data_IF_061154689066
#
_entry.id   IF_061154689066
#
_cell.length_a   1.000
_cell.length_b   1.000
_cell.length_c   1.000
_cell.angle_alpha   90.00
_cell.angle_beta   90.00
_cell.angle_gamma   90.00
#
_symmetry.space_group_name_H-M   'P 1'
#
loop_
_entity.id
_entity.type
_entity.pdbx_description
1 polymer ?
#
# COMPACT_ATOMS: atom_id res chain seq x y z
N UNK A 1 19.80 -7.05 -6.06
CA UNK A 1 19.32 -8.57 -5.69
C UNK A 1 17.43 -8.63 -6.57
N UNK A 2 16.42 -7.94 -6.93
CA UNK A 2 15.28 -8.18 -7.67
C UNK A 2 16.30 -8.57 -9.12
N UNK A 3 16.92 -7.65 -9.85
CA UNK A 3 17.28 -8.37 -10.80
C UNK A 3 18.09 -9.24 -11.27
N UNK A 4 18.84 -9.83 -10.59
CA UNK A 4 19.59 -10.81 -10.22
C UNK A 4 18.57 -12.01 -10.06
N UNK A 5 17.51 -12.08 -9.45
CA UNK A 5 16.67 -12.95 -9.15
C UNK A 5 15.62 -12.98 -10.45
N UNK A 6 15.27 -11.67 -11.13
CA UNK A 6 14.45 -11.63 -12.51
C UNK A 6 15.39 -12.20 -13.75
N UNK A 7 16.75 -11.72 -13.55
CA UNK A 7 17.69 -12.22 -15.07
C UNK A 7 17.56 -14.14 -14.81
N UNK A 8 17.10 -14.65 -13.74
CA UNK A 8 16.98 -16.44 -13.40
C UNK A 8 15.50 -16.83 -13.90
N UNK A 9 14.52 -15.67 -14.43
CA UNK A 9 13.36 -16.10 -14.64
C UNK A 9 12.60 -15.86 -13.65
N UNK A 10 13.03 -15.58 -12.16
CA UNK A 10 12.11 -15.30 -11.21
C UNK A 10 10.89 -14.05 -11.33
N UNK A 11 10.20 -14.08 -10.53
CA UNK A 11 9.02 -13.12 -10.59
C UNK A 11 8.67 -12.92 -9.66
N UNK A 12 8.74 -11.37 -9.26
CA UNK A 12 8.55 -10.89 -8.21
C UNK A 12 6.99 -10.84 -7.37
N UNK A 13 6.91 -10.65 -6.25
CA UNK A 13 4.88 -11.43 -6.26
C UNK A 13 4.61 -10.43 -5.09
N UNK A 14 5.83 -10.35 -4.17
CA UNK A 14 5.61 -9.63 -2.41
C UNK A 14 6.37 -8.86 -2.44
N UNK A 15 6.68 -7.96 -1.39
CA UNK A 15 7.67 -7.50 -0.31
C UNK A 15 6.92 -7.27 1.01
N UNK A 16 7.57 -7.98 1.72
CA UNK A 16 7.12 -7.73 3.36
C UNK A 16 8.61 -6.95 4.13
N UNK A 17 8.17 -6.09 4.98
CA UNK A 17 9.44 -5.18 6.10
C UNK A 17 9.16 -6.58 6.96
N UNK A 18 10.39 -7.31 7.56
CA UNK A 18 10.22 -8.00 8.60
C UNK A 18 11.23 -7.90 9.39
N UNK A 19 11.88 -6.52 9.50
CA UNK A 19 12.11 -6.10 10.53
C UNK A 19 12.62 -4.96 10.65
N UNK A 20 12.74 -4.08 12.14
CA UNK A 20 13.52 -3.19 11.85
C UNK A 20 14.97 -3.18 12.77
N UNK A 21 15.99 -3.27 12.50
CA UNK A 21 17.22 -2.88 13.35
C UNK A 21 17.70 -1.32 13.44
N UNK A 22 17.87 -1.09 14.68
CA UNK A 22 18.54 0.57 15.21
C UNK A 22 19.88 0.21 15.39
N UNK A 23 20.30 0.80 14.32
CA UNK A 23 22.21 0.47 14.46
C UNK A 23 22.77 0.83 15.86
N UNK A 24 23.50 0.32 16.47
CA UNK A 24 23.83 0.69 18.12
C UNK A 24 24.21 1.94 17.70
N UNK A 25 23.28 3.32 18.36
CA UNK A 25 24.01 4.70 18.26
C UNK A 25 25.24 4.50 19.33
N UNK A 26 26.17 5.12 19.07
CA UNK A 26 27.22 5.21 19.95
C UNK A 26 27.08 5.95 21.17
N UNK A 27 27.29 5.40 22.36
CA UNK A 27 26.90 5.50 23.58
C UNK A 27 26.85 6.76 24.61
N UNK A 28 27.42 7.83 23.63
CA UNK A 28 27.60 9.17 24.47
C UNK A 28 26.46 10.36 23.64
N UNK A 29 25.38 10.10 24.33
CA UNK A 29 24.41 11.61 24.53
C UNK A 29 23.09 11.57 25.06
N UNK A 30 22.91 11.70 26.20
CA UNK A 30 21.52 12.25 26.54
C UNK A 30 20.90 10.42 27.24
N UNK A 31 21.15 11.20 29.03
CA UNK A 31 20.17 10.59 29.89
C UNK A 31 19.00 9.42 29.73
N UNK A 32 19.28 8.95 31.44
CA UNK A 32 18.60 7.17 31.14
C UNK A 32 17.08 7.60 30.94
N UNK A 33 16.81 6.84 29.87
CA UNK A 33 15.28 6.68 29.56
C UNK A 33 15.05 5.51 29.60
N UNK A 34 14.18 5.32 30.61
CA UNK A 34 13.08 4.19 31.68
C UNK A 34 13.19 2.98 30.29
N UNK A 35 14.10 2.13 29.93
CA UNK A 35 13.17 1.38 28.77
C UNK A 35 12.13 -0.03 29.85
N UNK A 36 11.00 0.34 29.25
CA UNK A 36 9.99 -0.40 29.21
C UNK A 36 9.82 -1.87 27.94
N UNK A 37 10.25 -3.10 28.94
CA UNK A 37 10.09 -4.32 28.22
C UNK A 37 8.59 -4.82 27.18
N UNK A 38 8.12 -4.98 26.17
CA UNK A 38 7.60 -5.38 25.72
C UNK A 38 7.31 -6.15 24.42
N UNK A 39 7.86 -6.83 23.56
CA UNK A 39 7.41 -6.88 22.28
C UNK A 39 6.03 -7.52 21.62
N UNK A 40 5.69 -6.02 21.18
CA UNK A 40 4.33 -5.72 20.99
C UNK A 40 4.07 -4.79 19.97
N UNK A 41 3.71 -4.94 18.47
CA UNK A 41 3.77 -3.71 17.45
C UNK A 41 3.09 -2.22 18.44
N UNK A 42 4.08 -1.55 18.63
CA UNK A 42 3.55 -0.30 19.47
C UNK A 42 3.60 0.84 18.84
N UNK A 43 2.96 0.68 17.94
CA UNK A 43 2.64 2.34 16.73
C UNK A 43 1.79 3.42 17.38
N UNK A 44 1.49 2.96 18.97
CA UNK A 44 0.75 4.41 19.80
C UNK A 44 1.56 5.02 20.99
N UNK A 45 2.29 6.21 20.25
CA UNK A 45 2.57 6.95 21.08
C UNK A 45 4.15 6.96 21.84
N UNK A 46 5.13 7.73 20.57
CA UNK A 46 6.32 7.69 21.39
C UNK A 46 7.21 8.29 19.81
N UNK A 47 6.90 9.77 19.62
CA UNK A 47 7.65 10.26 18.75
C UNK A 47 8.68 11.06 18.91
N UNK A 48 9.98 9.86 18.87
CA UNK A 48 11.08 10.51 18.71
C UNK A 48 11.75 9.68 17.36
N UNK A 49 10.90 9.56 16.18
CA UNK A 49 11.48 9.20 14.94
C UNK A 49 13.25 9.59 15.21
N UNK A 50 13.63 8.64 15.13
CA UNK A 50 15.51 8.74 15.19
C UNK A 50 15.85 8.26 13.36
N UNK A 51 16.38 9.30 12.87
CA UNK A 51 16.85 9.11 11.42
C UNK A 51 17.38 8.39 10.81
N UNK A 52 17.20 7.21 11.20
CA UNK A 52 18.39 5.99 11.18
C UNK A 52 17.68 4.81 11.33
N UNK A 53 16.64 4.49 11.48
CA UNK A 53 15.80 2.58 11.47
C UNK A 53 15.95 2.31 10.08
N UNK A 54 16.97 1.34 10.04
CA UNK A 54 16.90 0.07 8.47
C UNK A 54 15.98 -0.94 8.64
N UNK A 55 15.00 -0.72 7.48
CA UNK A 55 14.16 -1.91 7.89
C UNK A 55 14.47 -3.25 7.09
N UNK A 56 14.49 -4.34 7.65
CA UNK A 56 14.75 -5.74 6.57
C UNK A 56 13.04 -5.57 5.65
N UNK A 57 13.74 -6.09 4.45
CA UNK A 57 12.89 -6.48 3.94
C UNK A 57 13.15 -7.69 2.93
N UNK A 58 12.05 -8.62 2.74
CA UNK A 58 12.00 -9.87 2.31
C UNK A 58 10.91 -10.08 0.95
N UNK A 59 12.02 -10.39 0.24
CA UNK A 59 11.43 -10.59 -0.93
C UNK A 59 10.55 -12.00 -1.83
N UNK A 60 9.53 -12.06 -1.90
CA UNK A 60 9.11 -13.00 -2.61
C UNK A 60 9.23 -13.47 -4.02
N UNK A 61 9.41 -14.50 -4.60
CA UNK A 61 9.95 -14.56 -5.63
C UNK A 61 9.06 -15.69 -5.97
N UNK A 62 8.59 -16.37 -7.02
CA UNK A 62 7.87 -17.40 -7.87
C UNK A 62 8.79 -17.93 -8.69
N UNK A 63 9.69 -19.12 -8.81
CA UNK A 63 10.41 -19.54 -9.52
C UNK A 63 9.72 -20.16 -10.39
N UNK A 64 9.90 -20.04 -11.83
CA UNK A 64 8.96 -21.03 -13.01
C UNK A 64 9.85 -21.99 -13.21
N UNK A 65 8.46 -22.99 -13.28
CA UNK A 65 8.62 -24.30 -13.61
C UNK A 65 9.08 -24.74 -14.99
N UNK A 66 8.96 -23.96 -16.09
CA UNK A 66 9.32 -24.17 -17.24
C UNK A 66 10.49 -23.85 -18.01
N UNK A 67 11.26 -24.25 -18.74
CA UNK A 67 12.22 -24.53 -19.20
C UNK A 67 12.65 -23.06 -20.16
N UNK A 68 11.82 -21.69 -20.36
CA UNK A 68 11.85 -20.45 -21.19
C UNK A 68 11.23 -19.52 -20.39
N UNK A 69 11.44 -19.18 -19.17
CA UNK A 69 10.41 -18.10 -18.54
C UNK A 69 10.69 -17.03 -19.11
N UNK A 70 9.68 -15.88 -18.90
CA UNK A 70 9.72 -14.80 -19.34
C UNK A 70 10.58 -13.98 -18.69
N UNK A 71 10.67 -12.88 -19.03
CA UNK A 71 11.74 -12.22 -17.90
C UNK A 71 10.63 -10.98 -17.78
N UNK A 72 11.42 -10.40 -16.59
CA UNK A 72 10.39 -9.27 -16.09
C UNK A 72 11.22 -8.05 -16.04
N UNK A 73 11.04 -6.87 -16.43
CA UNK A 73 11.51 -5.84 -15.75
C UNK A 73 10.73 -4.46 -14.61
N UNK A 74 11.18 -4.31 -13.31
CA UNK A 74 10.83 -3.45 -12.55
C UNK A 74 10.94 -2.20 -12.07
N UNK A 75 10.04 -1.39 -12.01
CA UNK A 75 10.19 0.07 -11.32
C UNK A 75 9.52 0.19 -10.27
N UNK A 76 10.02 0.92 -9.36
CA UNK A 76 10.05 1.28 -8.11
C UNK A 76 9.52 2.74 -8.25
N UNK A 77 8.98 3.52 -7.74
CA UNK A 77 8.05 4.77 -7.97
C UNK A 77 7.93 5.14 -6.69
N UNK A 78 8.93 5.99 -5.86
CA UNK A 78 8.61 6.69 -4.97
C UNK A 78 7.78 7.89 -5.12
N UNK A 79 6.30 7.68 -3.87
CA UNK A 79 5.97 8.68 -3.35
C UNK A 79 5.38 9.51 -2.36
N UNK A 80 5.35 10.52 -1.91
CA UNK A 80 5.19 11.49 -0.48
C UNK A 80 3.61 11.19 -0.55
N UNK A 81 3.42 10.61 0.52
CA UNK A 81 2.08 10.40 1.60
C UNK A 81 1.90 11.88 2.52
N UNK A 82 0.94 13.12 2.34
CA UNK A 82 1.20 13.87 3.35
C UNK A 82 -0.07 13.40 4.15
N UNK A 83 0.04 13.53 5.65
CA UNK A 83 -0.91 13.00 6.37
C UNK A 83 -0.96 13.75 7.44
N UNK A 84 -2.29 14.69 7.37
CA UNK A 84 -2.26 16.07 8.52
C UNK A 84 -3.38 15.51 9.52
N UNK A 85 -2.78 15.27 10.71
CA UNK A 85 -3.57 15.67 12.03
C UNK A 85 -4.48 16.54 12.32
N UNK A 86 -5.34 17.25 12.64
CA UNK A 86 -5.82 18.21 13.08
C UNK A 86 -6.56 17.94 14.41
N UNK A 87 -6.32 18.00 15.78
CA UNK A 87 -6.97 18.10 16.79
C UNK A 87 -7.22 19.19 17.87
N UNK A 88 -8.55 19.29 17.78
CA UNK A 88 -8.96 20.06 18.58
C UNK A 88 -9.56 19.78 20.38
N UNK A 89 -9.49 20.58 20.91
CA UNK A 89 -10.06 19.94 22.55
C UNK A 89 -11.64 20.86 22.61
N UNK A 90 -12.49 20.00 22.41
CA UNK A 90 -13.58 20.99 23.02
C UNK A 90 -13.94 20.72 24.64
N UNK A 91 -15.38 20.77 24.90
CA UNK A 91 -15.53 20.29 26.39
C UNK A 91 -16.11 18.97 26.42
N UNK A 92 -14.68 18.15 26.64
CA UNK A 92 -14.79 16.79 27.16
C UNK A 92 -14.08 15.68 26.15
N UNK A 93 -13.85 15.87 25.16
CA UNK A 93 -13.19 14.86 24.55
C UNK A 93 -12.74 15.83 23.13
N UNK A 94 -11.01 15.40 22.95
CA UNK A 94 -10.02 15.61 21.55
C UNK A 94 -11.31 15.34 20.42
N UNK A 95 -11.22 16.41 19.73
CA UNK A 95 -11.91 16.29 18.07
C UNK A 95 -10.74 15.71 16.91
N UNK A 96 -10.58 14.75 17.03
CA UNK A 96 -9.58 14.68 15.61
C UNK A 96 -10.15 14.38 14.38
N UNK A 97 -9.14 15.00 13.49
CA UNK A 97 -9.51 15.01 11.79
C UNK A 97 -8.33 14.97 11.38
N UNK A 98 -8.36 13.59 10.05
CA UNK A 98 -7.20 13.47 9.55
C UNK A 98 -6.87 13.76 7.98
N UNK A 99 -6.48 14.70 7.22
CA UNK A 99 -6.13 14.45 5.82
C UNK A 99 -5.00 14.02 5.54
N UNK A 100 -5.60 12.95 4.36
CA UNK A 100 -4.85 12.33 3.81
C UNK A 100 -4.33 12.43 2.20
N UNK A 101 -3.20 12.94 1.61
CA UNK A 101 -2.42 13.17 0.40
C UNK A 101 -2.26 12.55 -0.31
N UNK A 102 -1.87 11.71 -1.28
CA UNK A 102 -1.22 10.92 -2.31
C UNK A 102 -2.07 10.86 -3.56
N UNK A 103 -1.27 11.32 -4.78
CA UNK A 103 -1.39 11.25 -5.81
C UNK A 103 -1.58 10.10 -6.63
N UNK A 104 -1.93 8.95 -6.07
CA UNK A 104 -2.01 7.38 -6.43
C UNK A 104 -2.59 7.49 -8.05
N UNK A 105 -3.83 7.61 -8.24
CA UNK A 105 -4.36 7.91 -9.55
C UNK A 105 -3.34 8.49 -10.78
N UNK A 106 -2.41 9.66 -10.47
CA UNK A 106 -1.73 9.93 -11.30
C UNK A 106 -0.22 8.89 -12.29
N UNK A 107 0.16 8.37 -10.70
CA UNK A 107 0.85 7.40 -10.87
C UNK A 107 0.22 6.28 -11.35
N UNK A 108 -0.68 5.29 -10.78
CA UNK A 108 -1.53 4.40 -11.76
C UNK A 108 -1.72 4.33 -12.80
N UNK A 109 -2.40 5.82 -13.52
CA UNK A 109 -2.53 6.07 -14.78
C UNK A 109 -1.53 5.71 -16.01
N UNK A 110 -0.54 6.75 -14.98
CA UNK A 110 1.29 6.62 -16.38
C UNK A 110 1.45 4.95 -16.49
N UNK A 111 1.33 4.30 -15.05
CA UNK A 111 2.15 2.91 -15.54
C UNK A 111 0.99 2.03 -15.70
N UNK A 112 -0.40 1.74 -15.59
CA UNK A 112 -0.82 1.10 -16.23
C UNK A 112 -1.57 1.11 -17.57
N UNK A 113 -1.49 2.60 -17.30
CA UNK A 113 -1.74 2.83 -18.88
C UNK A 113 -0.70 2.81 -20.60
N UNK A 114 0.38 2.20 -19.56
CA UNK A 114 1.26 2.01 -20.78
C UNK A 114 2.11 0.66 -20.47
N UNK A 115 0.69 -0.36 -19.93
CA UNK A 115 1.06 -1.89 -20.28
C UNK A 115 1.85 -2.52 -18.98
N UNK A 116 2.21 -1.61 -18.00
CA UNK A 116 3.23 -1.65 -16.89
C UNK A 116 1.58 -2.75 -15.98
N UNK A 117 2.23 -3.62 -14.86
CA UNK A 117 1.58 -4.32 -13.68
C UNK A 117 1.88 -3.78 -12.25
N UNK A 118 0.70 -3.65 -11.40
CA UNK A 118 1.44 -2.96 -10.67
C UNK A 118 1.19 -4.46 -9.48
N UNK A 119 2.52 -4.76 -8.85
CA UNK A 119 2.43 -6.04 -7.96
C UNK A 119 2.61 -5.33 -6.55
N UNK A 120 3.28 -4.63 -6.22
CA UNK A 120 2.76 -3.90 -4.39
C UNK A 120 2.95 -2.21 -4.52
N UNK A 121 2.64 -2.19 -3.20
CA UNK A 121 2.66 -0.57 -2.67
C UNK A 121 3.16 -0.77 -1.02
N UNK A 122 4.02 -0.55 -0.58
CA UNK A 122 4.69 -0.52 0.54
C UNK A 122 4.73 0.89 1.01
N UNK A 123 4.75 1.00 2.34
CA UNK A 123 5.20 2.36 2.58
C UNK A 123 6.92 1.82 3.69
N UNK A 124 7.50 2.91 3.27
CA UNK A 124 9.08 2.60 3.88
C UNK A 124 9.45 2.65 5.07
N UNK A 125 8.31 3.40 5.84
CA UNK A 125 8.19 3.55 7.28
C UNK A 125 9.07 5.11 7.76
N UNK A 126 9.59 5.52 6.96
CA UNK A 126 10.45 6.81 7.04
C UNK A 126 9.37 8.18 6.48
N UNK A 127 9.73 8.57 7.94
CA UNK A 127 8.46 9.99 8.16
C UNK A 127 9.23 10.98 8.53
N UNK A 128 9.04 12.03 7.96
CA UNK A 128 9.19 13.40 8.51
C UNK A 128 8.06 13.89 9.04
N UNK A 129 7.94 14.34 10.47
CA UNK A 129 6.77 14.88 11.31
C UNK A 129 7.34 16.20 11.71
N UNK A 130 6.32 17.21 11.46
CA UNK A 130 6.44 18.44 12.34
C UNK A 130 4.95 18.28 12.90
N UNK A 131 4.96 19.18 14.19
CA UNK A 131 3.53 19.50 15.02
C UNK A 131 4.27 21.09 15.50
N UNK A 132 2.58 21.79 15.26
CA UNK A 132 2.69 22.96 15.81
C UNK A 132 1.59 23.12 16.61
N UNK A 133 1.32 23.60 17.71
CA UNK A 133 -0.17 24.40 18.21
C UNK A 133 -0.22 25.15 17.21
N UNK A 134 -1.94 25.35 17.43
CA UNK A 134 -2.61 26.20 16.14
C UNK A 134 -3.58 27.20 17.25
N UNK A 135 -3.50 26.92 18.47
CA UNK A 135 -4.18 27.96 19.74
C UNK A 135 -4.60 26.96 20.60
N UNK A 136 -5.53 27.88 21.84
CA UNK A 136 -5.34 27.26 23.05
C UNK A 136 -5.87 25.75 22.81
N UNK A 137 -5.48 24.47 23.12
CA UNK A 137 -6.01 23.32 23.16
C UNK A 137 -6.26 22.68 21.42
N UNK A 138 -5.50 23.23 20.64
CA UNK A 138 -5.74 23.26 19.57
C UNK A 138 -4.26 22.59 18.93
N UNK A 139 -3.64 21.58 18.25
CA UNK A 139 -2.00 21.20 17.27
C UNK A 139 -2.38 20.95 16.19
N UNK A 140 -2.04 20.82 15.54
CA UNK A 140 -1.30 20.59 13.99
C UNK A 140 -0.04 19.24 14.22
N UNK A 141 -0.58 18.25 13.27
CA UNK A 141 0.67 17.50 13.30
C UNK A 141 0.44 17.06 12.15
N UNK A 142 1.85 17.45 11.10
CA UNK A 142 1.84 16.74 9.72
C UNK A 142 3.06 15.65 9.47
N UNK A 143 2.65 14.78 8.92
CA UNK A 143 3.69 14.07 8.42
C UNK A 143 4.00 13.86 7.09
N UNK A 144 4.68 13.21 6.17
CA UNK A 144 5.24 13.13 5.11
C UNK A 144 5.84 11.63 5.41
N UNK A 145 4.82 10.72 4.21
CA UNK A 145 6.02 9.32 4.74
C UNK A 145 5.76 9.09 3.14
N UNK A 146 6.79 7.96 2.92
CA UNK A 146 7.16 7.43 1.87
C UNK A 146 6.82 6.56 1.29
N UNK A 147 6.31 6.63 0.05
CA UNK A 147 5.15 5.12 -0.33
C UNK A 147 5.85 4.89 -1.49
N UNK A 148 6.00 3.43 -1.86
CA UNK A 148 6.83 3.00 -3.45
C UNK A 148 5.76 1.98 -3.54
N UNK A 149 5.53 2.50 -5.09
CA UNK A 149 4.93 1.51 -6.00
C UNK A 149 5.86 0.75 -6.89
N UNK A 150 5.58 -0.63 -6.90
CA UNK A 150 5.99 -1.00 -7.51
C UNK A 150 5.48 -1.30 -8.97
N UNK A 151 6.00 -1.60 -9.98
CA UNK A 151 5.23 -2.08 -11.35
C UNK A 151 6.27 -3.25 -11.93
N UNK A 152 5.73 -4.12 -12.35
CA UNK A 152 6.58 -5.26 -13.70
C UNK A 152 5.71 -5.21 -15.00
N UNK A 153 6.63 -5.04 -15.76
CA UNK A 153 6.21 -5.50 -17.46
C UNK A 153 7.56 -6.35 -18.18
N UNK A 154 6.69 -7.57 -18.75
CA UNK A 154 7.00 -8.37 -19.58
C UNK A 154 8.51 -7.87 -20.92
N UNK A 155 9.37 -8.18 -20.71
CA UNK A 155 10.58 -7.79 -21.22
C UNK A 155 10.28 -7.89 -23.01
N UNK A 156 10.19 -9.01 -23.05
CA UNK A 156 9.30 -9.04 -24.21
C UNK A 156 8.02 -7.77 -24.88
N UNK A 157 7.69 -7.02 -24.35
CA UNK A 157 6.78 -6.05 -24.16
C UNK A 157 6.98 -4.82 -23.92
N UNK A 158 8.30 -4.60 -23.45
CA UNK A 158 9.17 -3.13 -22.59
C UNK A 158 8.56 -1.93 -23.68
N UNK A 159 8.66 -2.30 -24.81
CA UNK A 159 8.20 -1.07 -26.13
C UNK A 159 6.92 -1.15 -26.53
N UNK A 160 5.75 -1.76 -26.10
CA UNK A 160 4.56 -2.08 -26.13
C UNK A 160 4.08 -1.36 -25.22
N UNK A 161 3.27 -0.20 -25.38
CA UNK A 161 2.37 0.76 -24.71
C UNK A 161 1.05 0.57 -24.46
N UNK A 162 0.69 -0.34 -25.00
CA UNK A 162 -0.87 -0.56 -25.44
C UNK A 162 -1.23 -1.01 -23.69
N UNK A 163 -2.34 0.13 -23.38
CA UNK A 163 -2.77 -0.19 -21.58
C UNK A 163 -3.34 -1.79 -21.72
N UNK A 164 -2.72 -2.36 -20.68
CA UNK A 164 -3.37 -3.78 -20.35
C UNK A 164 -4.14 -4.19 -19.21
N UNK A 165 -3.66 -3.13 -18.25
CA UNK A 165 -4.20 -3.33 -16.99
C UNK A 165 -5.24 -1.68 -16.61
N UNK A 166 -6.04 -1.60 -15.77
CA UNK A 166 -6.66 -0.51 -15.10
C UNK A 166 -6.49 -1.02 -13.14
N UNK A 167 -7.06 0.35 -12.78
CA UNK A 167 -6.48 0.02 -10.82
C UNK A 167 -7.13 1.26 -10.61
N UNK A 168 -7.39 0.54 -9.13
CA UNK A 168 -8.51 1.55 -8.25
C UNK A 168 -7.80 1.02 -6.70
N UNK A 169 -8.23 2.57 -5.62
CA UNK A 169 -8.21 2.59 -4.25
C UNK A 169 -9.74 2.53 -3.72
N UNK A 170 -10.02 1.70 -2.37
CA UNK A 170 -10.63 1.88 -1.83
C UNK A 170 -10.55 1.87 -0.11
N UNK A 171 -10.71 2.83 0.33
CA UNK A 171 -10.71 3.26 1.86
C UNK A 171 -11.44 2.10 2.49
N UNK A 172 -10.67 1.95 3.43
CA UNK A 172 -11.35 1.12 4.75
C UNK A 172 -11.34 1.96 5.92
N UNK A 173 -12.16 1.77 7.03
CA UNK A 173 -12.42 2.20 8.18
C UNK A 173 -12.36 0.97 9.01
N UNK A 174 -11.17 0.17 9.64
CA UNK A 174 -10.89 -0.76 10.02
C UNK A 174 -11.31 -0.32 11.22
N UNK A 175 -12.36 -1.19 12.26
CA UNK A 175 -12.52 -0.78 13.46
C UNK A 175 -11.64 -1.69 14.61
N UNK A 176 -11.19 -0.97 16.17
CA UNK A 176 -10.00 -1.76 16.59
C UNK A 176 -10.89 -1.39 18.10
N UNK A 177 -9.86 -1.56 18.50
CA UNK A 177 -9.73 -1.11 20.56
C UNK A 177 -9.03 -1.00 20.78
N UNK A 178 -8.62 -0.33 21.87
CA UNK A 178 -7.22 -0.18 23.08
C UNK A 178 -8.28 -0.28 24.06
N UNK A 179 -7.39 -1.67 24.80
CA UNK A 179 -7.64 -1.86 26.20
C UNK A 179 -6.89 -1.46 26.87
N UNK A 180 -6.35 -0.72 28.21
CA UNK A 180 -5.40 -0.64 29.52
C UNK A 180 -5.44 -1.62 30.15
N UNK A 181 -4.25 -2.26 30.69
CA UNK A 181 -3.90 -2.82 31.90
C UNK A 181 -3.06 -2.81 32.34
N UNK A 182 -2.79 -3.19 33.66
CA UNK A 182 -1.76 -2.85 34.57
C UNK A 182 -0.33 -3.13 33.64
N UNK A 183 0.26 -2.41 33.11
CA UNK A 183 1.61 -2.14 32.84
C UNK A 183 1.75 -2.53 30.97
N UNK A 184 0.63 -2.69 30.43
CA UNK A 184 0.50 -3.42 29.22
C UNK A 184 -0.99 -2.74 28.36
N UNK A 185 -0.91 -1.88 27.45
CA UNK A 185 -1.96 -1.50 26.47
C UNK A 185 -2.22 -3.04 25.56
N UNK A 186 -3.11 -3.35 25.13
CA UNK A 186 -3.41 -4.27 24.14
C UNK A 186 -4.27 -3.38 23.16
N UNK A 187 -3.32 -3.52 21.17
CA UNK A 187 -4.44 -3.07 20.65
C UNK A 187 -5.12 -4.06 20.20
N UNK A 188 -6.01 -3.74 19.24
CA UNK A 188 -6.93 -4.74 18.46
C UNK A 188 -7.12 -4.48 17.40
N UNK A 189 -6.72 -4.32 16.23
CA UNK A 189 -7.66 -4.07 15.00
C UNK A 189 -8.27 -5.22 13.94
N UNK A 190 -9.97 -4.89 14.21
CA UNK A 190 -10.29 -6.05 13.19
C UNK A 190 -10.18 -5.79 11.67
N UNK A 191 -9.82 -6.90 11.29
CA UNK A 191 -9.32 -6.94 9.47
C UNK A 191 -10.54 -7.75 8.72
N UNK A 192 -12.08 -7.00 9.01
CA UNK A 192 -13.10 -7.76 8.26
C UNK A 192 -13.34 -6.98 7.17
N UNK A 193 -12.00 -7.22 6.25
CA UNK A 193 -11.99 -6.43 4.51
C UNK A 193 -12.49 -7.76 3.76
N UNK A 194 -13.00 -8.95 4.47
CA UNK A 194 -13.64 -10.12 3.51
C UNK A 194 -14.30 -9.55 2.18
N UNK A 195 -15.37 -9.01 2.74
CA UNK A 195 -16.63 -8.51 2.28
C UNK A 195 -16.02 -7.60 1.24
N UNK A 196 -15.36 -6.36 1.62
CA UNK A 196 -14.58 -5.91 0.20
C UNK A 196 -13.50 -6.20 -0.48
N UNK A 197 -13.17 -7.04 -0.64
CA UNK A 197 -11.94 -8.15 -0.90
C UNK A 197 -12.97 -8.84 -1.84
N UNK A 198 -14.18 -9.57 -1.43
CA UNK A 198 -15.11 -10.94 -2.14
C UNK A 198 -15.58 -9.95 -2.81
N UNK A 199 -16.52 -9.04 -2.92
CA UNK A 199 -17.38 -7.08 -3.46
C UNK A 199 -16.08 -7.16 -4.91
N UNK A 200 -15.29 -6.52 -4.89
CA UNK A 200 -14.19 -6.52 -5.70
C UNK A 200 -14.06 -7.29 -6.57
N UNK A 201 -13.57 -8.64 -5.81
CA UNK A 201 -13.39 -9.79 -6.78
C UNK A 201 -14.29 -9.94 -7.62
N UNK A 202 -15.59 -10.04 -7.26
CA UNK A 202 -16.99 -10.25 -8.11
C UNK A 202 -16.97 -9.10 -9.17
N UNK A 203 -16.13 -8.04 -9.00
CA UNK A 203 -16.31 -7.09 -10.04
C UNK A 203 -15.24 -7.31 -10.85
N UNK A 204 -14.87 -8.55 -10.96
CA UNK A 204 -12.98 -8.47 -11.74
C UNK A 204 -12.06 -8.19 -11.20
N UNK A 205 -11.97 -7.56 -9.89
CA UNK A 205 -10.84 -6.76 -9.32
C UNK A 205 -9.82 -7.77 -8.64
N UNK A 206 -8.49 -7.66 -8.64
CA UNK A 206 -7.51 -8.04 -8.06
C UNK A 206 -7.24 -7.24 -6.65
N UNK A 207 -7.20 -8.05 -5.82
CA UNK A 207 -6.23 -7.22 -4.63
C UNK A 207 -4.76 -7.38 -4.72
N UNK A 208 -3.98 -6.30 -4.48
CA UNK A 208 -2.85 -5.77 -4.56
C UNK A 208 -2.33 -5.74 -3.13
N UNK A 209 -2.65 -5.04 -2.71
CA UNK A 209 -2.32 -4.51 -1.56
C UNK A 209 -3.20 -3.83 -0.70
N UNK A 210 -2.88 -4.27 1.07
CA UNK A 210 -3.18 -3.66 2.11
C UNK A 210 -2.66 -2.56 2.80
N UNK A 211 -2.71 -1.02 2.24
CA UNK A 211 -1.47 -0.22 2.92
C UNK A 211 -1.78 0.37 4.11
N UNK A 212 -2.05 0.37 5.46
CA UNK A 212 -2.00 1.14 6.61
C UNK A 212 -1.34 2.83 6.64
N UNK A 213 -2.72 3.44 6.65
CA UNK A 213 -2.39 5.06 6.91
C UNK A 213 -1.99 5.36 8.62
N UNK A 214 -1.72 6.19 8.57
CA UNK A 214 -1.46 7.23 9.46
C UNK A 214 -2.23 7.30 10.13
N UNK A 215 -3.60 7.04 9.62
CA UNK A 215 -4.78 8.16 10.05
C UNK A 215 -5.79 7.02 11.23
N UNK A 216 -5.60 7.65 12.15
CA UNK A 216 -6.55 6.88 13.43
C UNK A 216 -7.04 7.71 14.16
N UNK A 217 -8.50 7.30 14.05
CA UNK A 217 -9.11 8.14 15.41
C UNK A 217 -9.81 7.30 16.61
N UNK A 218 -9.42 8.17 17.26
CA UNK A 218 -9.34 7.27 18.74
C UNK A 218 -10.47 7.70 19.75
N UNK A 219 -11.47 6.96 20.45
CA UNK A 219 -13.00 7.77 21.23
C UNK A 219 -12.48 7.21 22.62
N UNK A 220 -12.12 8.14 23.61
CA UNK A 220 -12.12 7.53 25.10
C UNK A 220 -13.46 6.85 25.22
N UNK A 221 -13.53 5.70 26.28
CA UNK A 221 -14.47 5.38 26.66
C UNK A 221 -13.76 5.31 28.38
N UNK A 222 -15.33 5.03 29.36
CA UNK A 222 -14.66 4.74 30.80
C UNK A 222 -14.14 3.80 30.93
N UNK A 223 -13.37 2.93 30.01
CA UNK A 223 -12.59 1.56 30.75
C UNK A 223 -12.28 0.97 29.41
N UNK A 224 -11.47 1.93 28.55
CA UNK A 224 -11.13 1.58 27.22
C UNK A 224 -11.19 3.04 26.01
N UNK A 225 -10.84 2.29 24.90
CA UNK A 225 -11.05 3.01 23.90
C UNK A 225 -10.83 2.61 22.71
N UNK A 226 -12.39 2.98 21.85
CA UNK A 226 -12.51 2.17 20.57
C UNK A 226 -11.67 3.28 19.42
N UNK A 227 -10.83 2.98 18.34
CA UNK A 227 -10.25 3.04 17.35
C UNK A 227 -10.79 2.64 16.25
N UNK A 228 -10.67 3.55 15.17
CA UNK A 228 -10.52 3.52 13.95
C UNK A 228 -9.46 3.44 12.58
N UNK A 229 -8.63 2.96 12.44
CA UNK A 229 -7.97 3.05 11.18
C UNK A 229 -8.28 2.87 9.78
N UNK A 230 -7.67 3.90 8.99
CA UNK A 230 -7.78 4.04 7.64
C UNK A 230 -7.23 3.69 7.06
N UNK A 231 -7.65 2.27 6.49
CA UNK A 231 -6.76 1.78 5.60
C UNK A 231 -6.98 1.97 3.76
N UNK A 232 -6.47 1.50 2.77
CA UNK A 232 -6.11 2.18 1.14
C UNK A 232 -5.67 0.34 0.73
N UNK A 233 -6.61 0.35 0.23
CA UNK A 233 -6.69 -1.22 -0.55
C UNK A 233 -6.73 -0.95 -1.93
N UNK A 234 -5.64 -0.99 -2.37
CA UNK A 234 -5.46 -1.13 -3.44
C UNK A 234 -5.42 -2.74 -4.94
N UNK A 235 -6.30 -1.95 -5.84
CA UNK A 235 -6.79 -2.99 -6.24
C UNK A 235 -6.30 -2.81 -7.96
N UNK A 236 -6.27 -3.83 -8.67
CA UNK A 236 -6.27 -3.90 -10.14
C UNK A 236 -6.74 -4.70 -11.25
N UNK A 237 -6.92 -4.85 -12.36
CA UNK A 237 -7.60 -5.80 -13.38
C UNK A 237 -7.20 -5.67 -14.64
N UNK A 238 -7.30 -6.55 -15.58
CA UNK A 238 -6.51 -6.53 -16.57
C UNK A 238 -8.08 -5.67 -17.61
N UNK A 239 -7.57 -4.96 -18.25
CA UNK A 239 -8.75 -4.50 -19.64
C UNK A 239 -9.07 -5.31 -20.45
N UNK A 240 -9.91 -5.86 -20.10
CA UNK A 240 -10.52 -7.02 -21.71
C UNK A 240 -11.06 -6.30 -22.63
N UNK A 241 -9.80 -5.89 -23.27
CA UNK A 241 -9.94 -5.70 -24.68
C UNK A 241 -10.99 -6.68 -25.60
N UNK A 242 -12.82 -6.26 -25.82
CA UNK A 242 -12.71 -7.08 -26.62
C UNK A 242 -11.90 -7.01 -28.08
N UNK A 243 -11.68 -8.29 -28.56
CA UNK A 243 -11.00 -8.41 -29.89
C UNK A 243 -12.49 -8.80 -30.41
N UNK A 244 -12.53 -7.30 -31.25
CA UNK A 244 -13.76 -7.51 -32.39
C UNK A 244 -13.13 -8.68 -33.45
N UNK A 245 -14.13 -9.69 -33.06
CA UNK A 245 -14.17 -10.56 -34.05
C UNK A 245 -13.27 -10.55 -35.07
N UNK A 246 -12.78 -11.62 -35.69
CA UNK A 246 -12.12 -11.25 -37.25
C UNK A 246 -12.74 -10.89 -38.58
N UNK A 247 -13.11 -9.23 -38.81
CA UNK A 247 -14.29 -9.08 -39.42
C UNK A 247 -13.41 -9.67 -40.99
N UNK A 248 -13.33 -10.63 -41.36
CA UNK A 248 -12.97 -11.55 -42.23
C UNK A 248 -13.40 -13.25 -42.19
N UNK A 249 -14.64 -13.47 -42.35
CA UNK A 249 -15.18 -14.28 -43.55
C UNK A 249 -16.20 -13.76 -44.37
N UNK A 250 -15.71 -13.46 -45.30
CA UNK A 250 -16.24 -13.33 -46.29
C UNK A 250 -17.01 -14.07 -46.85
N UNK A 251 -18.23 -13.89 -47.02
CA UNK A 251 -19.61 -15.24 -47.71
C UNK A 251 -18.70 -15.64 -48.87
N UNK A 252 -18.96 -16.86 -49.22
CA UNK A 252 -18.34 -17.55 -50.58
C UNK A 252 -19.08 -16.79 -51.32
N UNK A 253 -18.80 -16.45 -52.14
CA UNK A 253 -19.22 -15.52 -53.34
C UNK A 253 -20.54 -16.77 -54.09
N UNK A 254 -21.61 -16.06 -54.49
CA UNK A 254 -22.89 -16.83 -55.19
C UNK A 254 -22.10 -17.86 -56.20
N UNK A 255 -22.54 -18.93 -56.23
CA UNK A 255 -21.54 -19.26 -57.09
C UNK A 255 -23.38 -19.62 -58.52
N UNK A 256 -22.66 -18.94 -59.82
CA UNK A 256 -24.05 -18.71 -60.75
C UNK A 256 -23.91 -19.89 -61.32
N UNK A 257 -24.95 -20.37 -61.80
CA UNK A 257 -25.33 -21.68 -62.74
C UNK A 257 -24.85 -21.29 -63.76
N UNK A 258 -24.10 -22.32 -64.49
CA UNK A 258 -23.72 -22.78 -65.95
C UNK A 258 -24.62 -22.39 -66.69
N UNK A 259 -24.44 -21.33 -67.46
CA UNK A 259 -25.23 -20.99 -68.43
C UNK A 259 -24.45 -22.44 -69.57
N UNK A 260 -26.06 -23.42 -70.16
CA UNK A 260 -26.11 -24.25 -71.03
C UNK A 260 -26.41 -23.44 -72.64
#
# INVERSE_FOLDING_TARGET
>A
MINDYACRGCRLRCIEITGCYKPPQDLNMYGPQTMGVGSGMAYGQGHLHSRSRIYGVDLFFEIPQHPSPELYQYQAVPLKLTAQLNVSMGFGTPNQNWGLQLDWQGVMNQYLGTGWRLIEVFNDMSADTSSGMTGFGSSSTTSVLNIIFIFEKSQSRLNDNTPMYEGTMVEYQAPGSVSAGIGTSTMVIDTNWDNVIENMGNQGWELITILQTPATTTKMQFMGASMTSLMWMFFQRQIVSASLPPIGFDPPAPVLPYKQ
#
